data_IF_531856601078
#
_entry.id   IF_531856601078
#
_cell.length_a   1.000
_cell.length_b   1.000
_cell.length_c   1.000
_cell.angle_alpha   90.00
_cell.angle_beta   90.00
_cell.angle_gamma   90.00
#
_symmetry.space_group_name_H-M   'P 1'
#
loop_
_entity.id
_entity.type
_entity.pdbx_description
1 polymer ?
#
# COMPACT_ATOMS: atom_id res chain seq x y z
N UNK A 1 -6.67 -20.30 -7.12
CA UNK A 1 -5.23 -20.40 -6.66
C UNK A 1 -5.30 -20.20 -5.36
N UNK A 2 -4.49 -20.10 -4.44
CA UNK A 2 -4.04 -19.20 -3.23
C UNK A 2 -3.70 -18.45 -3.50
N UNK A 3 -4.58 -17.44 -3.57
CA UNK A 3 -3.87 -16.04 -4.12
C UNK A 3 -2.35 -15.73 -3.48
N UNK A 4 -2.45 -14.56 -4.68
CA UNK A 4 -1.02 -14.38 -4.56
C UNK A 4 -0.69 -13.19 -3.75
N UNK A 5 0.62 -13.57 -3.26
CA UNK A 5 0.61 -12.26 -2.11
C UNK A 5 0.69 -10.81 -2.43
N UNK A 6 0.10 -10.20 -2.18
CA UNK A 6 -0.05 -8.72 -2.00
C UNK A 6 1.09 -8.22 -0.97
N UNK A 7 1.93 -8.38 -1.05
CA UNK A 7 3.36 -7.44 -0.63
C UNK A 7 3.42 -6.41 -0.62
N UNK A 8 3.77 -5.24 0.41
CA UNK A 8 4.60 -4.22 0.48
C UNK A 8 5.09 -3.71 1.54
N UNK A 9 5.97 -2.71 0.83
CA UNK A 9 6.97 -1.82 1.99
C UNK A 9 6.21 -1.11 2.54
N UNK A 10 5.86 -0.52 4.01
CA UNK A 10 5.23 0.41 3.93
C UNK A 10 6.32 1.66 5.00
N UNK A 11 7.68 1.04 5.53
CA UNK A 11 8.95 1.83 5.46
C UNK A 11 9.58 1.05 6.07
N UNK A 12 10.41 1.44 6.95
CA UNK A 12 11.95 0.91 7.44
C UNK A 12 11.52 0.95 9.19
N UNK A 13 11.66 -0.65 10.34
CA UNK A 13 11.48 -0.34 11.49
C UNK A 13 12.83 -0.67 11.54
N UNK A 14 13.09 -0.77 13.24
CA UNK A 14 13.99 -0.77 14.35
C UNK A 14 14.92 -2.27 13.62
N UNK A 15 14.16 -3.23 12.60
CA UNK A 15 14.55 -4.92 12.61
C UNK A 15 14.57 -4.49 10.95
N UNK A 16 14.67 -3.68 10.23
CA UNK A 16 14.49 -3.88 8.92
C UNK A 16 13.22 -3.11 8.08
N UNK A 17 13.12 -3.74 7.14
CA UNK A 17 12.06 -3.01 6.41
C UNK A 17 10.60 -3.91 6.89
N UNK A 18 9.36 -2.50 7.18
CA UNK A 18 7.87 -3.14 7.44
C UNK A 18 7.45 -3.02 6.39
N UNK A 19 7.02 -4.44 6.25
CA UNK A 19 6.25 -4.97 5.51
C UNK A 19 4.87 -5.59 5.91
N UNK A 20 3.87 -5.69 4.82
CA UNK A 20 2.13 -5.64 5.06
C UNK A 20 2.15 -6.47 3.84
N UNK A 21 1.37 -7.65 3.72
CA UNK A 21 0.41 -8.60 3.14
C UNK A 21 -0.97 -8.51 3.17
N UNK A 22 -1.36 -7.13 2.47
CA UNK A 22 -2.55 -7.02 2.25
C UNK A 22 -3.72 -8.04 2.06
N UNK A 23 -3.04 -9.24 1.06
CA UNK A 23 -4.35 -9.93 0.79
C UNK A 23 -4.69 -11.04 2.21
N UNK A 24 -3.16 -10.99 3.20
CA UNK A 24 -3.47 -11.64 3.96
C UNK A 24 -3.89 -11.24 5.62
N UNK A 25 -3.76 -9.68 5.28
CA UNK A 25 -4.33 -8.86 6.87
C UNK A 25 -6.09 -9.02 6.65
N UNK A 26 -6.93 -8.82 5.44
CA UNK A 26 -7.59 -8.90 5.01
C UNK A 26 -7.93 -7.97 3.78
N UNK A 27 -9.69 -7.84 3.07
CA UNK A 27 -9.73 -7.20 1.84
C UNK A 27 -9.61 -5.92 1.79
N UNK A 28 -9.47 -5.37 3.18
CA UNK A 28 -9.29 -3.64 3.61
C UNK A 28 -8.38 -3.20 3.96
N UNK A 29 -7.59 -1.83 3.92
CA UNK A 29 -6.44 -1.28 4.94
C UNK A 29 -7.37 0.28 5.26
N UNK A 30 -7.33 0.88 6.71
CA UNK A 30 -7.54 2.14 6.89
C UNK A 30 -6.04 2.88 7.53
N UNK A 31 -6.05 3.97 6.67
CA UNK A 31 -4.64 4.68 7.26
C UNK A 31 -5.38 6.02 7.65
N UNK A 32 -5.28 6.58 9.02
CA UNK A 32 -5.42 7.65 9.44
C UNK A 32 -4.08 8.70 9.97
N UNK A 33 -4.48 10.16 9.78
CA UNK A 33 -3.19 10.33 10.30
C UNK A 33 -4.00 12.24 10.04
N UNK A 34 -3.12 13.29 10.98
CA UNK A 34 -3.78 14.25 11.07
C UNK A 34 -3.05 15.65 9.72
N UNK A 35 -3.43 16.26 9.68
CA UNK A 35 -2.19 17.59 8.65
C UNK A 35 -1.16 17.30 8.92
N UNK A 36 0.15 17.20 7.86
CA UNK A 36 1.16 17.18 8.02
C UNK A 36 1.78 15.52 8.11
N UNK A 37 1.04 14.70 8.83
CA UNK A 37 1.07 13.47 9.46
C UNK A 37 1.96 12.62 7.83
N UNK A 38 1.77 12.76 7.28
CA UNK A 38 2.68 12.07 5.62
C UNK A 38 1.62 11.08 4.92
N UNK A 39 0.31 11.05 5.51
CA UNK A 39 -0.58 9.98 4.41
C UNK A 39 -0.86 9.78 3.32
N UNK A 40 -0.74 10.76 2.71
CA UNK A 40 -0.22 10.98 0.90
C UNK A 40 0.53 10.18 0.72
N UNK A 41 1.73 10.45 1.19
CA UNK A 41 3.26 9.63 1.26
C UNK A 41 3.19 8.21 1.22
N UNK A 42 2.67 8.01 2.54
CA UNK A 42 2.53 6.29 2.67
C UNK A 42 1.31 5.56 1.64
N UNK A 43 0.48 6.66 0.87
CA UNK A 43 -0.55 5.85 0.12
C UNK A 43 0.11 6.12 -1.20
N UNK A 44 1.18 6.74 -1.49
CA UNK A 44 2.01 6.82 -3.13
C UNK A 44 3.25 5.73 -2.28
N UNK A 45 3.43 5.70 -1.66
CA UNK A 45 4.94 4.76 -1.38
C UNK A 45 4.18 3.71 -1.57
N UNK A 46 2.68 3.15 -0.50
CA UNK A 46 2.11 1.83 -0.78
C UNK A 46 2.21 0.87 -2.27
N UNK A 47 1.45 2.22 -3.17
CA UNK A 47 1.44 1.76 -4.45
C UNK A 47 2.20 1.92 -5.30
N UNK A 48 3.53 2.56 -5.24
CA UNK A 48 4.48 2.00 -5.51
C UNK A 48 5.41 0.52 -5.74
N UNK A 49 4.98 0.84 -3.65
CA UNK A 49 5.54 -0.53 -3.99
C UNK A 49 4.87 -1.71 -4.10
N UNK A 50 3.60 -1.84 -4.08
CA UNK A 50 2.82 -2.86 -5.18
C UNK A 50 2.83 -3.26 -6.53
N UNK A 51 2.96 -1.85 -7.24
CA UNK A 51 3.33 -1.90 -8.35
C UNK A 51 4.89 -2.54 -9.08
N UNK A 52 5.75 -2.78 -8.12
CA UNK A 52 7.28 -2.77 -7.97
C UNK A 52 7.16 -4.21 -7.61
N UNK A 53 6.05 -4.90 -6.94
CA UNK A 53 6.01 -6.19 -6.76
C UNK A 53 5.57 -7.22 -7.31
N UNK A 54 4.53 -6.66 -8.44
CA UNK A 54 3.73 -7.68 -8.60
C UNK A 54 3.28 -7.47 -10.57
N UNK A 55 3.23 -7.90 -11.66
CA UNK A 55 3.21 -7.66 -12.74
C UNK A 55 1.90 -6.68 -13.43
N UNK A 56 2.00 -6.17 -14.35
CA UNK A 56 0.31 -5.51 -14.61
C UNK A 56 -0.35 -6.00 -15.21
N UNK A 57 -0.31 -7.20 -15.24
CA UNK A 57 -1.35 -8.45 -15.84
C UNK A 57 -1.78 -8.89 -14.52
N UNK A 58 -1.51 -8.78 -13.58
CA UNK A 58 -1.97 -9.23 -12.06
C UNK A 58 -2.53 -8.20 -11.29
N UNK A 59 -2.04 -7.34 -11.39
CA UNK A 59 -2.53 -6.22 -10.18
C UNK A 59 -3.09 -5.08 -11.25
N UNK A 60 -4.04 -4.34 -10.45
CA UNK A 60 -5.16 -3.24 -11.22
C UNK A 60 -5.12 -2.54 -9.76
N UNK A 61 -4.93 -1.38 -10.01
CA UNK A 61 -4.75 0.03 -9.22
C UNK A 61 -5.68 1.09 -9.35
N UNK A 62 -6.91 1.42 -9.23
CA UNK A 62 -7.52 2.63 -8.99
C UNK A 62 -7.53 3.80 -7.75
N UNK A 63 -6.91 4.86 -8.54
CA UNK A 63 -6.23 5.96 -6.91
C UNK A 63 -7.08 6.89 -7.47
N UNK A 64 -7.84 7.57 -5.89
CA UNK A 64 -9.00 8.37 -6.19
C UNK A 64 -8.57 9.30 -5.00
N UNK A 65 -8.11 10.24 -5.28
CA UNK A 65 -7.90 11.54 -4.39
C UNK A 65 -9.13 12.49 -3.94
N UNK A 66 -9.18 12.83 -2.83
CA UNK A 66 -10.41 13.56 -2.57
C UNK A 66 -9.96 15.10 -2.47
N UNK A 67 -9.33 15.37 -2.99
CA UNK A 67 -8.71 16.69 -3.28
C UNK A 67 -9.84 17.13 -4.40
N UNK A 68 -10.83 18.08 -4.16
CA UNK A 68 -11.65 18.99 -4.90
C UNK A 68 -12.15 18.99 -6.28
N UNK A 69 -13.32 19.30 -6.34
CA UNK A 69 -13.80 19.95 -6.94
C UNK A 69 -14.13 21.37 -6.08
#
# INVERSE_FOLDING_TARGET
PPGGRLCAVLGAGPHGPLTVDVAAEGPHLLVEGGAGSGKTELLRSLAASLAAADRPDRLAMALVDGGGL
#
